data_IF_902363141585
#
_entry.id   IF_902363141585
#
_cell.length_a   1.000
_cell.length_b   1.000
_cell.length_c   1.000
_cell.angle_alpha   90.00
_cell.angle_beta   90.00
_cell.angle_gamma   90.00
#
_symmetry.space_group_name_H-M   'P 1'
#
loop_
_entity.id
_entity.type
_entity.pdbx_description
1 polymer ?
#
# COMPACT_ATOMS: atom_id res chain seq x y z
N UNK A 1 -1.13 29.12 -3.43
CA UNK A 1 -1.92 27.66 -2.42
C UNK A 1 -2.93 27.51 -2.69
N UNK A 2 -4.10 28.18 -2.69
CA UNK A 2 -5.55 28.06 -2.59
C UNK A 2 -5.59 28.32 -4.08
N UNK A 3 -5.15 28.56 -5.26
CA UNK A 3 -5.40 28.26 -6.79
C UNK A 3 -4.28 27.10 -7.27
N UNK A 4 -3.47 26.50 -6.34
CA UNK A 4 -2.63 25.36 -7.08
C UNK A 4 -3.86 24.16 -6.59
N UNK A 5 -4.55 24.62 -5.10
CA UNK A 5 -5.42 23.40 -4.52
C UNK A 5 -7.16 23.44 -5.79
N UNK A 6 -7.24 24.71 -5.99
CA UNK A 6 -8.27 24.26 -7.04
C UNK A 6 -8.71 23.65 -8.79
N UNK A 7 -6.98 23.91 -8.89
CA UNK A 7 -6.51 23.00 -10.44
C UNK A 7 -6.59 21.64 -10.14
N UNK A 8 -5.99 21.07 -8.81
CA UNK A 8 -5.92 19.61 -8.43
C UNK A 8 -7.28 19.09 -8.36
N UNK A 9 -8.37 19.76 -7.76
CA UNK A 9 -9.87 19.04 -7.37
C UNK A 9 -10.62 18.55 -8.76
N UNK A 10 -10.21 19.64 -10.31
CA UNK A 10 -10.91 19.62 -10.70
C UNK A 10 -10.22 18.53 -11.69
N UNK A 11 -9.26 17.75 -11.77
CA UNK A 11 -7.99 17.42 -12.62
C UNK A 11 -8.41 15.71 -12.55
N UNK A 12 -9.51 15.33 -11.76
CA UNK A 12 -9.91 14.15 -11.44
C UNK A 12 -10.67 13.33 -12.58
N UNK A 13 -11.31 14.18 -13.41
CA UNK A 13 -12.09 13.46 -14.84
C UNK A 13 -11.82 13.97 -16.06
N UNK A 14 -10.33 14.52 -16.66
CA UNK A 14 -10.44 14.61 -18.34
C UNK A 14 -8.89 14.99 -18.44
N UNK A 15 -8.32 14.39 -18.89
CA UNK A 15 -6.95 14.38 -19.17
C UNK A 15 -6.80 14.47 -20.55
N UNK A 16 -7.79 15.72 -21.31
CA UNK A 16 -7.64 15.67 -22.71
C UNK A 16 -7.27 18.12 -22.95
N UNK A 17 -6.52 18.15 -23.55
CA UNK A 17 -6.44 19.60 -23.60
C UNK A 17 -6.27 20.66 -22.88
N UNK A 18 -5.16 21.73 -23.29
CA UNK A 18 -4.78 23.06 -22.73
C UNK A 18 -4.60 22.93 -20.93
N UNK A 19 -5.69 22.60 -20.26
CA UNK A 19 -5.79 21.93 -18.87
C UNK A 19 -4.77 21.05 -18.21
N UNK A 20 -4.12 20.23 -19.52
CA UNK A 20 -3.62 18.96 -18.94
C UNK A 20 -1.93 19.82 -19.07
N UNK A 21 -1.77 20.69 -20.17
CA UNK A 21 -0.21 21.61 -19.71
C UNK A 21 -0.15 21.72 -18.41
N UNK A 22 -1.28 23.00 -17.97
CA UNK A 22 -0.92 23.50 -16.59
C UNK A 22 -0.96 22.07 -15.15
N UNK A 23 -1.58 21.07 -15.59
CA UNK A 23 -2.07 20.25 -14.76
C UNK A 23 -0.77 19.36 -14.24
N UNK A 24 0.10 18.71 -15.51
CA UNK A 24 1.68 18.32 -16.18
C UNK A 24 2.69 19.55 -15.19
N UNK A 25 2.49 20.80 -15.78
CA UNK A 25 3.65 21.91 -15.08
C UNK A 25 3.22 21.83 -13.48
N UNK A 26 2.06 21.92 -12.94
CA UNK A 26 1.72 21.19 -11.32
C UNK A 26 2.36 20.64 -11.11
N UNK A 27 2.20 19.53 -11.68
CA UNK A 27 2.49 18.45 -11.08
C UNK A 27 3.87 17.97 -11.19
N UNK A 28 5.06 18.57 -12.40
CA UNK A 28 6.37 18.79 -12.63
C UNK A 28 6.79 19.56 -11.58
N UNK A 29 6.46 20.82 -10.74
CA UNK A 29 6.59 21.37 -10.01
C UNK A 29 6.40 20.88 -8.27
N UNK A 30 5.63 20.03 -8.26
CA UNK A 30 5.41 19.00 -7.16
C UNK A 30 6.21 18.26 -7.19
N UNK A 31 6.94 17.55 -8.21
CA UNK A 31 8.39 16.19 -7.90
C UNK A 31 9.35 17.62 -7.75
N UNK A 32 9.63 18.45 -8.32
CA UNK A 32 10.83 19.27 -7.68
C UNK A 32 10.78 19.79 -6.55
N UNK A 33 9.61 19.65 -6.04
CA UNK A 33 9.89 19.88 -4.29
C UNK A 33 10.23 18.76 -3.61
N UNK A 34 9.34 17.54 -4.07
CA UNK A 34 9.26 16.68 -3.34
C UNK A 34 11.01 16.12 -3.20
N UNK A 35 11.27 16.54 -4.25
CA UNK A 35 13.22 16.26 -4.49
C UNK A 35 13.70 16.76 -3.45
N UNK A 36 13.72 18.18 -3.82
CA UNK A 36 14.10 19.23 -2.46
C UNK A 36 14.26 18.72 -1.16
N UNK A 37 12.82 18.29 -0.73
CA UNK A 37 12.41 17.92 0.80
C UNK A 37 13.35 16.98 1.21
N UNK A 38 14.05 15.96 -0.09
CA UNK A 38 14.74 14.89 0.53
C UNK A 38 16.01 15.39 0.73
N UNK A 39 16.24 16.34 -0.46
CA UNK A 39 17.88 16.97 -0.48
C UNK A 39 18.01 17.63 0.78
N UNK A 40 17.45 18.65 1.09
CA UNK A 40 17.07 19.23 2.83
C UNK A 40 17.14 18.80 3.97
N UNK A 41 16.32 17.44 3.85
CA UNK A 41 15.69 16.97 4.85
C UNK A 41 14.34 17.35 5.77
N UNK A 42 13.75 17.92 5.15
CA UNK A 42 12.48 18.62 5.30
C UNK A 42 10.93 17.59 5.18
N UNK A 43 11.76 16.22 4.84
CA UNK A 43 10.94 15.48 4.22
C UNK A 43 10.28 14.88 5.66
N UNK A 44 11.29 15.17 6.82
CA UNK A 44 10.76 14.57 8.07
C UNK A 44 9.89 14.90 8.91
N UNK A 45 8.94 16.18 8.77
CA UNK A 45 8.51 16.55 9.28
C UNK A 45 7.13 17.39 8.58
N UNK A 46 7.49 17.24 7.09
CA UNK A 46 5.79 17.52 6.24
C UNK A 46 5.38 16.31 6.38
N UNK A 47 4.04 16.65 6.07
CA UNK A 47 3.14 15.41 5.71
C UNK A 47 2.44 15.74 4.70
N UNK A 48 2.39 14.13 3.49
CA UNK A 48 2.06 14.03 2.38
C UNK A 48 0.83 13.49 2.09
N UNK A 49 -0.01 12.88 3.22
CA UNK A 49 -1.06 11.80 2.85
C UNK A 49 -2.35 13.16 1.73
N UNK A 50 -2.44 14.06 2.21
CA UNK A 50 -3.44 15.01 0.98
C UNK A 50 -2.87 15.08 -0.15
N UNK A 51 -1.65 15.05 -0.22
CA UNK A 51 -1.58 14.80 -1.89
C UNK A 51 -1.53 13.34 -2.19
N UNK A 52 -1.37 12.62 -1.72
CA UNK A 52 -1.46 11.42 -2.09
C UNK A 52 -2.52 10.63 -1.69
N UNK A 53 -3.34 10.65 -0.93
CA UNK A 53 -5.28 11.26 -1.17
C UNK A 53 -5.79 11.37 -2.55
N UNK A 54 -5.24 12.60 -2.64
CA UNK A 54 -6.02 13.80 -4.41
C UNK A 54 -5.21 12.79 -5.29
N UNK A 55 -4.27 12.42 -5.33
CA UNK A 55 -3.34 11.58 -7.00
C UNK A 55 -3.91 10.45 -6.54
N UNK A 56 -4.46 9.64 -6.06
CA UNK A 56 -4.53 8.13 -5.69
C UNK A 56 -5.79 7.94 -7.01
N UNK A 57 -6.71 8.21 -7.35
CA UNK A 57 -7.19 8.01 -8.42
C UNK A 57 -6.46 7.39 -9.85
N UNK A 58 -5.72 8.94 -10.07
CA UNK A 58 -4.71 8.82 -11.15
C UNK A 58 -3.46 7.90 -11.01
N UNK A 59 -3.11 7.51 -10.10
CA UNK A 59 -2.03 6.36 -9.30
C UNK A 59 -2.99 4.72 -9.55
N UNK A 60 -4.15 5.17 -9.53
CA UNK A 60 -4.60 3.08 -9.27
C UNK A 60 -5.12 3.20 -10.62
N UNK A 61 -5.75 4.09 -11.69
CA UNK A 61 -5.74 4.66 -12.92
C UNK A 61 -4.03 3.62 -13.88
N UNK A 62 -3.55 4.90 -13.26
CA UNK A 62 -2.33 4.45 -14.38
C UNK A 62 -1.47 2.88 -13.63
N UNK A 63 -1.42 2.47 -12.36
CA UNK A 63 -1.60 0.95 -12.33
C UNK A 63 -1.97 -0.07 -12.63
N UNK A 64 -3.36 0.14 -13.08
CA UNK A 64 -4.15 -0.66 -14.14
C UNK A 64 -4.22 -0.96 -15.67
N UNK A 65 -3.78 0.32 -16.01
CA UNK A 65 -3.20 0.74 -17.33
C UNK A 65 -1.31 0.05 -17.49
N UNK A 66 -1.10 -0.01 -16.34
CA UNK A 66 0.69 -1.26 -16.85
C UNK A 66 0.16 -2.56 -16.73
N UNK A 67 -0.64 -2.47 -15.50
CA UNK A 67 -1.33 -4.35 -15.30
C UNK A 67 -2.54 -4.22 -15.39
N UNK A 68 -3.48 -4.71 -16.26
CA UNK A 68 -5.21 -4.24 -16.76
C UNK A 68 -5.72 -5.52 -15.65
N UNK A 69 -4.66 -6.63 -15.13
CA UNK A 69 -5.29 -7.92 -14.68
C UNK A 69 -4.58 -7.38 -13.40
N UNK A 70 -4.48 -6.47 -12.69
CA UNK A 70 -4.07 -6.44 -11.41
C UNK A 70 -5.41 -6.18 -11.16
N UNK A 71 -6.34 -5.63 -11.55
CA UNK A 71 -7.55 -5.42 -10.44
C UNK A 71 -7.63 -4.26 -9.22
N UNK A 72 -6.96 -3.18 -9.59
CA UNK A 72 -6.90 -2.47 -8.24
C UNK A 72 -8.04 -1.77 -8.59
N UNK A 73 -9.28 -1.35 -7.34
CA UNK A 73 -9.85 -1.25 -6.65
C UNK A 73 -9.78 0.21 -5.83
N UNK A 74 -9.98 1.26 -6.52
CA UNK A 74 -10.07 2.92 -5.30
C UNK A 74 -11.43 2.56 -4.16
N UNK A 75 -11.36 2.25 -3.03
CA UNK A 75 -12.59 2.48 -2.00
C UNK A 75 -12.29 3.36 -1.31
N UNK A 76 -13.02 4.50 -0.91
CA UNK A 76 -12.80 5.52 -0.41
C UNK A 76 -13.31 5.73 1.12
N UNK A 77 -14.50 4.76 0.90
CA UNK A 77 -15.64 4.21 2.43
C UNK A 77 -15.35 3.31 2.56
N UNK A 78 -16.00 2.62 3.33
CA UNK A 78 -16.13 1.34 3.95
C UNK A 78 -17.43 0.90 3.11
N UNK A 79 -18.65 1.56 3.12
CA UNK A 79 -19.80 1.52 2.14
C UNK A 79 -19.24 0.85 0.67
N UNK A 80 -17.90 1.92 0.14
CA UNK A 80 -17.81 2.06 -1.47
C UNK A 80 -16.75 0.56 -1.49
N UNK A 81 -15.89 0.37 -0.15
CA UNK A 81 -15.10 -1.29 0.26
C UNK A 81 -16.39 -2.18 -0.55
N UNK A 82 -17.22 -2.20 0.26
CA UNK A 82 -18.29 -4.06 0.44
C UNK A 82 -18.98 -3.52 -0.75
N UNK A 83 -19.29 -2.57 -1.74
CA UNK A 83 -19.99 -2.36 -2.93
C UNK A 83 -19.23 -2.88 -3.72
N UNK A 84 -17.91 -2.71 -3.61
CA UNK A 84 -16.84 -2.69 -4.88
C UNK A 84 -16.28 -4.71 -4.51
N UNK A 85 -16.43 -4.99 -3.13
CA UNK A 85 -16.22 -6.55 -3.19
C UNK A 85 -17.40 -7.19 -3.49
N UNK A 86 -18.86 -6.72 -3.78
CA UNK A 86 -19.72 -7.40 -3.75
C UNK A 86 -19.23 -7.72 -5.55
N UNK A 87 -19.27 -6.32 -5.99
CA UNK A 87 -19.29 -6.32 -7.58
C UNK A 87 -18.55 -7.42 -7.92
N UNK A 88 -17.01 -7.62 -7.19
CA UNK A 88 -15.93 -7.76 -7.60
C UNK A 88 -16.52 -9.89 -7.62
N UNK A 89 -17.29 -10.24 -6.88
CA UNK A 89 -17.67 -11.15 -6.70
C UNK A 89 -18.39 -11.78 -7.82
N UNK A 90 -19.85 -10.77 -7.85
CA UNK A 90 -20.31 -11.22 -8.70
C UNK A 90 -20.33 -10.86 -10.22
N UNK A 91 -18.94 -10.39 -11.00
CA UNK A 91 -18.19 -9.93 -11.71
C UNK A 91 -17.53 -11.22 -12.24
N UNK A 92 -17.73 -12.47 -11.48
CA UNK A 92 -16.89 -12.86 -11.26
C UNK A 92 -15.31 -13.27 -11.20
N UNK A 93 -14.76 -12.13 -10.58
CA UNK A 93 -13.32 -11.83 -10.58
C UNK A 93 -12.37 -12.79 -9.54
N UNK A 94 -11.56 -13.72 -9.77
CA UNK A 94 -10.76 -14.25 -9.30
C UNK A 94 -9.75 -13.66 -8.53
N UNK A 95 -9.20 -12.52 -8.90
CA UNK A 95 -7.73 -12.08 -8.31
C UNK A 95 -8.42 -10.76 -8.18
N UNK A 96 -8.37 -9.89 -7.15
CA UNK A 96 -8.51 -7.97 -7.12
C UNK A 96 -7.65 -7.68 -6.24
N UNK A 97 -7.57 -6.35 -5.97
CA UNK A 97 -6.77 -5.64 -5.33
C UNK A 97 -7.40 -4.18 -4.62
N UNK A 98 -7.70 -3.84 -3.40
CA UNK A 98 -8.20 -2.70 -3.17
C UNK A 98 -7.66 -1.88 -2.34
N UNK A 99 -7.48 -0.44 -3.01
CA UNK A 99 -6.83 0.20 -1.61
C UNK A 99 -7.92 1.19 -0.95
N UNK A 100 -8.02 1.14 0.33
CA UNK A 100 -9.18 2.09 1.08
C UNK A 100 -9.14 2.48 2.21
N UNK A 101 -9.82 4.12 2.07
CA UNK A 101 -8.80 4.89 3.11
C UNK A 101 -10.14 4.56 4.74
N UNK A 102 -9.78 3.99 5.53
CA UNK A 102 -10.10 3.75 6.99
C UNK A 102 -10.50 4.46 7.64
N UNK A 103 -9.93 5.81 7.98
CA UNK A 103 -10.20 6.88 8.54
C UNK A 103 -11.57 8.04 7.81
N UNK A 104 -10.78 9.41 8.40
CA UNK A 104 -10.93 10.22 7.07
C UNK A 104 -11.01 11.30 6.00
N UNK A 105 -11.39 12.00 5.56
CA UNK A 105 -10.82 12.51 4.72
C UNK A 105 -9.64 13.78 5.64
N UNK A 106 -10.32 14.22 6.53
CA UNK A 106 -9.23 15.01 7.04
C UNK A 106 -7.83 14.47 7.67
N UNK A 107 -7.87 13.29 7.87
CA UNK A 107 -6.81 12.20 8.30
C UNK A 107 -6.59 10.99 7.95
N UNK A 108 -6.64 11.02 6.47
CA UNK A 108 -6.94 9.84 6.10
C UNK A 108 -5.52 8.54 6.23
N UNK A 109 -5.77 7.42 6.39
CA UNK A 109 -5.24 6.56 6.20
C UNK A 109 -5.27 4.82 5.57
N UNK A 110 -4.82 4.93 4.31
CA UNK A 110 -4.62 4.25 3.36
C UNK A 110 -3.95 2.47 3.85
N UNK A 111 -4.81 1.44 3.34
CA UNK A 111 -4.14 0.27 3.36
C UNK A 111 -4.42 -0.54 2.00
N UNK A 112 -3.83 -1.77 2.13
CA UNK A 112 -4.68 -2.37 1.23
C UNK A 112 -4.86 -3.44 1.49
N UNK A 113 -5.87 -4.11 0.58
CA UNK A 113 -6.66 -5.85 0.79
C UNK A 113 -6.10 -6.12 -0.98
N UNK A 114 -5.85 -7.61 -0.31
CA UNK A 114 -5.91 -8.76 -1.72
C UNK A 114 -7.17 -9.26 -1.50
N UNK A 115 -7.57 -9.62 -2.67
CA UNK A 115 -9.04 -10.31 -2.89
C UNK A 115 -8.40 -12.06 -3.50
N UNK A 116 -8.98 -13.13 -3.15
CA UNK A 116 -8.80 -13.83 -4.35
C UNK A 116 -9.62 -15.29 -3.61
N UNK A 117 -10.29 -15.72 -4.88
CA UNK A 117 -11.80 -16.67 -4.92
C UNK A 117 -10.49 -18.21 -5.13
N UNK A 118 -10.81 -18.84 -3.84
CA UNK A 118 -10.47 -20.59 -4.34
C UNK A 118 -11.51 -21.33 -3.99
N UNK A 119 -11.96 -22.30 -4.89
CA UNK A 119 -12.92 -23.31 -4.51
C UNK A 119 -14.35 -22.60 -4.72
N UNK A 120 -14.50 -21.36 -5.16
CA UNK A 120 -15.76 -20.40 -4.77
C UNK A 120 -16.11 -20.26 -3.53
N UNK A 121 -14.85 -19.84 -2.71
CA UNK A 121 -14.54 -19.09 -1.54
C UNK A 121 -13.94 -17.54 -1.93
N UNK A 122 -14.34 -16.45 -0.94
CA UNK A 122 -13.61 -15.61 -1.42
C UNK A 122 -12.42 -15.17 0.14
N UNK A 123 -11.56 -15.32 -0.18
CA UNK A 123 -10.16 -14.74 0.72
C UNK A 123 -10.09 -13.44 0.66
N UNK A 124 -10.32 -12.33 1.84
CA UNK A 124 -9.59 -11.10 1.91
C UNK A 124 -8.96 -11.21 2.75
N UNK A 125 -7.51 -10.49 2.26
CA UNK A 125 -6.37 -10.24 3.67
C UNK A 125 -5.93 -8.46 3.19
N UNK A 126 -6.47 -8.03 4.36
CA UNK A 126 -5.98 -6.22 4.51
C UNK A 126 -4.52 -6.46 5.17
N UNK A 127 -3.64 -5.97 4.18
CA UNK A 127 -2.07 -5.32 5.26
C UNK A 127 -2.25 -4.51 5.50
N UNK A 128 -1.75 -4.50 6.84
CA UNK A 128 -1.53 -2.80 7.67
C UNK A 128 -0.20 -2.49 7.16
N UNK A 129 0.54 -1.24 6.86
CA UNK A 129 1.73 -1.32 6.70
C UNK A 129 2.38 -0.80 8.06
N UNK A 130 1.85 -0.53 9.13
CA UNK A 130 2.30 0.05 10.28
C UNK A 130 1.90 -0.79 11.37
N UNK A 131 2.44 -0.64 12.46
CA UNK A 131 2.15 -1.63 13.94
C UNK A 131 0.38 -1.56 13.95
N UNK A 132 0.03 -2.49 14.49
CA UNK A 132 -1.08 -2.61 15.16
C UNK A 132 -1.15 -2.47 16.67
N UNK A 133 -0.76 -1.75 17.29
CA UNK A 133 -0.25 -1.85 19.00
C UNK A 133 -0.93 -0.70 19.73
N UNK A 134 -1.44 0.44 18.71
CA UNK A 134 -1.74 1.52 19.01
C UNK A 134 -3.47 1.74 19.52
N UNK A 135 -3.78 2.28 20.29
CA UNK A 135 -5.50 2.19 20.52
C UNK A 135 -6.02 2.49 18.89
N UNK A 136 -5.77 3.31 18.30
CA UNK A 136 -6.41 3.89 16.62
C UNK A 136 -6.40 2.48 16.05
N UNK A 137 -5.40 1.41 15.95
CA UNK A 137 -5.43 0.24 15.17
C UNK A 137 -6.70 -0.86 15.85
N UNK A 138 -6.69 -0.72 17.24
CA UNK A 138 -8.38 -1.41 17.44
C UNK A 138 -9.25 -0.91 17.25
N UNK A 139 -9.42 -0.24 16.93
CA UNK A 139 -10.52 0.88 16.33
C UNK A 139 -10.84 0.49 15.06
N UNK A 140 -9.49 0.36 14.52
CA UNK A 140 -9.66 -0.18 12.91
C UNK A 140 -9.79 -1.70 12.35
N UNK A 141 -9.25 -2.18 13.50
CA UNK A 141 -9.52 -3.72 13.13
C UNK A 141 -11.30 -4.13 13.84
N UNK A 142 -11.16 -3.38 14.81
CA UNK A 142 -12.58 -3.63 14.98
C UNK A 142 -13.98 -2.96 14.07
N UNK A 143 -13.82 -1.80 13.45
CA UNK A 143 -14.42 -1.38 12.19
C UNK A 143 -14.70 -2.13 11.36
N UNK A 144 -13.15 -2.40 10.56
CA UNK A 144 -13.12 -3.44 9.13
C UNK A 144 -14.16 -4.78 9.40
N UNK A 145 -14.19 -5.31 10.48
CA UNK A 145 -14.45 -7.01 10.66
C UNK A 145 -15.81 -6.76 10.91
N UNK A 146 -16.36 -5.69 11.30
CA UNK A 146 -17.97 -5.37 11.68
C UNK A 146 -18.70 -5.17 10.30
N UNK A 147 -17.63 -3.96 9.31
CA UNK A 147 -18.27 -3.84 8.39
C UNK A 147 -18.48 -4.97 7.34
N UNK A 148 -17.46 -5.75 6.91
CA UNK A 148 -17.06 -6.99 6.40
C UNK A 148 -18.68 -8.25 6.57
N UNK A 149 -17.97 -8.19 7.88
CA UNK A 149 -19.30 -8.79 8.33
C UNK A 149 -20.84 -8.57 8.66
N UNK A 150 -21.42 -7.21 8.71
CA UNK A 150 -22.45 -6.95 8.23
C UNK A 150 -22.72 -6.79 6.84
N UNK A 151 -22.08 -6.95 5.69
CA UNK A 151 -22.11 -6.66 4.91
C UNK A 151 -22.82 -8.13 4.18
N UNK A 152 -22.90 -8.97 4.70
CA UNK A 152 -23.08 -10.24 4.28
C UNK A 152 -22.74 -11.28 2.97
N UNK A 153 -21.23 -10.89 2.91
CA UNK A 153 -20.70 -11.26 1.80
C UNK A 153 -21.20 -12.62 1.76
N UNK A 154 -20.91 -13.46 0.77
CA UNK A 154 -21.68 -15.09 0.73
C UNK A 154 -20.14 -15.69 1.05
N UNK A 155 -19.90 -16.59 1.66
CA UNK A 155 -18.72 -17.39 1.84
C UNK A 155 -17.32 -16.50 1.59
N UNK A 156 -17.38 -15.42 2.19
CA UNK A 156 -15.92 -14.57 2.23
C UNK A 156 -15.57 -14.46 3.70
N UNK A 157 -14.11 -15.05 3.47
CA UNK A 157 -13.19 -15.06 5.22
C UNK A 157 -12.04 -13.59 4.93
N UNK A 158 -12.46 -13.08 6.31
CA UNK A 158 -11.52 -11.80 6.13
C UNK A 158 -10.58 -12.05 6.94
N UNK A 159 -9.22 -11.43 6.95
CA UNK A 159 -7.86 -11.41 8.24
C UNK A 159 -7.44 -10.08 8.03
N UNK A 160 -7.01 -9.65 9.01
CA UNK A 160 -5.50 -8.79 8.83
C UNK A 160 -4.70 -8.89 9.67
N UNK A 161 -3.70 -8.65 8.68
CA UNK A 161 -2.03 -9.02 8.91
C UNK A 161 -1.05 -7.56 9.16
N UNK A 162 -0.52 -7.74 10.02
CA UNK A 162 0.88 -6.50 10.41
C UNK A 162 1.97 -6.65 9.47
N UNK A 163 2.27 -5.52 8.76
CA UNK A 163 3.39 -5.60 8.07
C UNK A 163 4.78 -5.12 9.04
N UNK A 164 4.61 -4.11 9.82
CA UNK A 164 5.51 -3.57 10.65
C UNK A 164 6.61 -2.48 9.44
N UNK A 165 6.67 -1.79 8.23
CA UNK A 165 7.46 -1.55 7.46
C UNK A 165 7.20 -0.33 7.30
N UNK A 166 5.97 0.44 7.99
CA UNK A 166 6.23 2.04 7.62
C UNK A 166 6.15 2.45 9.14
N UNK A 167 6.69 3.38 9.33
CA UNK A 167 7.34 4.09 10.78
C UNK A 167 6.65 5.52 10.80
N UNK A 168 6.77 6.22 9.28
CA UNK A 168 6.78 7.39 8.89
C UNK A 168 5.07 7.92 8.98
N UNK A 169 4.83 8.83 9.32
CA UNK A 169 3.36 9.73 9.51
C UNK A 169 2.29 9.93 8.28
N UNK A 170 2.85 9.86 7.03
CA UNK A 170 2.42 10.37 5.75
C UNK A 170 2.58 9.53 4.38
N UNK A 171 2.68 7.78 4.91
CA UNK A 171 3.34 6.98 3.64
C UNK A 171 2.45 6.16 3.13
N UNK A 172 1.53 6.10 4.01
CA UNK A 172 0.36 4.58 3.92
C UNK A 172 -0.22 4.75 2.35
N UNK A 173 -0.17 6.01 1.86
CA UNK A 173 -0.89 5.30 0.64
C UNK A 173 0.31 4.86 -0.86
N UNK A 174 1.39 5.74 -0.38
CA UNK A 174 2.43 4.74 -1.06
C UNK A 174 2.45 3.48 -0.67
N UNK A 175 2.92 3.18 0.41
CA UNK A 175 3.15 1.91 0.94
C UNK A 175 2.05 1.23 0.10
N UNK A 176 0.84 1.11 0.46
CA UNK A 176 -0.31 0.71 -0.07
C UNK A 176 -0.51 0.71 -1.98
N UNK A 177 -0.09 1.18 -1.96
CA UNK A 177 -0.14 1.41 -3.76
C UNK A 177 1.15 0.64 -3.91
N UNK A 178 2.05 0.47 -3.39
CA UNK A 178 3.75 -0.08 -3.38
C UNK A 178 3.46 -1.53 -3.35
N UNK A 179 2.51 -1.49 -2.29
CA UNK A 179 1.85 -3.37 -1.50
C UNK A 179 1.16 -3.77 -2.89
N UNK A 180 0.03 -3.09 -3.43
CA UNK A 180 -0.96 -3.50 -4.61
C UNK A 180 -0.33 -4.33 -5.19
N UNK A 181 0.63 -3.33 -6.01
CA UNK A 181 1.52 -3.86 -7.19
C UNK A 181 2.41 -4.98 -6.90
N UNK A 182 2.76 -5.22 -5.27
CA UNK A 182 4.00 -6.66 -4.93
C UNK A 182 2.60 -7.67 -4.53
N UNK A 183 1.33 -7.93 -4.34
CA UNK A 183 0.26 -8.71 -4.52
C UNK A 183 -0.01 -9.41 -5.60
N UNK A 184 0.25 -8.45 -6.64
CA UNK A 184 -0.22 -8.96 -8.04
C UNK A 184 0.68 -9.52 -8.46
N UNK A 185 2.30 -9.12 -8.71
CA UNK A 185 3.25 -9.89 -9.25
C UNK A 185 3.73 -11.11 -8.12
N UNK A 186 3.25 -11.30 -7.10
CA UNK A 186 3.63 -12.17 -5.97
C UNK A 186 2.79 -13.34 -6.16
N UNK A 187 1.48 -13.16 -6.60
CA UNK A 187 0.57 -13.45 -6.77
C UNK A 187 0.23 -15.21 -6.33
N UNK A 188 1.35 -15.80 -7.00
CA UNK A 188 1.53 -17.31 -6.12
C UNK A 188 2.06 -17.89 -5.49
N UNK A 189 2.86 -17.19 -5.20
CA UNK A 189 3.44 -17.19 -3.39
C UNK A 189 2.39 -16.62 -2.11
N UNK A 190 1.72 -15.87 -2.73
CA UNK A 190 0.32 -15.55 -1.95
C UNK A 190 -0.65 -16.48 -1.77
N UNK A 191 -0.98 -17.60 -2.54
CA UNK A 191 -1.73 -18.75 -2.32
C UNK A 191 -1.65 -19.27 -0.97
N UNK A 192 -0.86 -19.73 -0.15
CA UNK A 192 -0.68 -20.29 0.98
C UNK A 192 -1.76 -18.99 2.32
N UNK A 193 -1.40 -17.85 2.03
CA UNK A 193 -1.72 -17.08 2.64
C UNK A 193 -3.63 -16.64 3.25
N UNK A 194 -3.97 -17.31 1.21
CA UNK A 194 -5.47 -17.11 0.99
C UNK A 194 -6.05 -18.24 1.72
N UNK A 195 -5.61 -19.57 1.75
CA UNK A 195 -5.95 -20.84 2.31
C UNK A 195 -6.12 -20.87 3.01
N UNK A 196 -5.22 -20.39 4.22
CA UNK A 196 -5.05 -20.63 5.47
C UNK A 196 -6.23 -19.49 6.15
N UNK A 197 -6.48 -18.34 5.42
CA UNK A 197 -7.32 -17.53 5.57
C UNK A 197 -8.80 -18.04 5.49
N UNK A 198 -9.29 -18.89 4.68
CA UNK A 198 -10.55 -19.77 4.00
C UNK A 198 -10.47 -20.53 5.31
N UNK A 199 -9.30 -21.56 5.86
CA UNK A 199 -9.67 -22.34 6.78
C UNK A 199 -9.60 -22.16 7.89
N UNK A 200 -9.70 -20.35 7.86
CA UNK A 200 -9.34 -20.48 9.62
C UNK A 200 -8.10 -19.91 10.70
N UNK A 201 -7.61 -20.26 10.11
CA UNK A 201 -6.22 -20.67 10.66
C UNK A 201 -4.97 -19.49 10.34
N UNK A 202 -5.20 -18.73 9.67
CA UNK A 202 -4.13 -17.71 9.53
C UNK A 202 -4.23 -16.67 10.98
N UNK A 203 -4.86 -16.64 11.61
CA UNK A 203 -4.75 -15.29 12.63
C UNK A 203 -5.07 -16.28 14.23
N UNK A 204 -4.91 -17.91 14.05
CA UNK A 204 -4.95 -18.63 15.35
C UNK A 204 -6.41 -18.29 16.64
N UNK A 205 -7.51 -17.43 16.41
CA UNK A 205 -8.23 -16.76 17.00
C UNK A 205 -7.80 -15.22 17.73
N UNK A 206 -6.80 -14.71 17.39
CA UNK A 206 -6.54 -13.06 17.51
C UNK A 206 -7.35 -12.49 16.23
N UNK A 207 -6.87 -11.05 16.69
CA UNK A 207 -7.45 -9.99 16.07
C UNK A 207 -6.70 -9.66 14.45
N UNK A 208 -5.80 -9.94 14.45
CA UNK A 208 -5.28 -9.72 13.52
C UNK A 208 -3.82 -10.88 13.55
N UNK A 209 -2.53 -11.09 12.52
CA UNK A 209 -1.64 -11.84 12.16
C UNK A 209 -1.09 -10.38 12.63
N UNK A 210 0.32 -11.17 13.65
CA UNK A 210 1.59 -10.22 13.56
C UNK A 210 1.99 -10.37 13.13
N UNK A 211 3.38 -9.12 12.51
CA UNK A 211 4.33 -9.15 11.88
C UNK A 211 5.48 -10.37 11.72
N UNK A 212 5.94 -11.16 12.80
CA UNK A 212 6.53 -12.14 13.09
C UNK A 212 6.01 -13.33 12.07
N UNK A 213 5.02 -13.60 12.73
CA UNK A 213 4.33 -14.52 12.24
C UNK A 213 3.95 -14.24 10.37
N UNK A 214 3.74 -13.52 9.59
CA UNK A 214 3.32 -12.86 8.54
C UNK A 214 4.95 -13.34 8.11
N UNK A 215 5.42 -12.78 8.50
CA UNK A 215 7.28 -12.84 7.49
C UNK A 215 7.43 -14.56 7.15
N UNK A 216 6.92 -15.61 7.65
CA UNK A 216 7.06 -16.72 6.66
C UNK A 216 6.35 -17.05 5.46
N UNK A 217 5.37 -15.81 5.31
CA UNK A 217 4.66 -16.18 4.34
C UNK A 217 4.52 -15.48 3.20
N UNK A 218 5.48 -13.98 3.69
CA UNK A 218 5.42 -12.98 2.13
C UNK A 218 7.10 -13.21 2.14
N UNK A 219 7.27 -13.06 0.51
CA UNK A 219 8.38 -12.96 0.01
C UNK A 219 9.59 -11.54 0.51
N UNK A 220 11.14 -11.49 0.41
CA UNK A 220 11.57 -10.13 0.65
C UNK A 220 11.74 -9.00 -0.13
N UNK A 221 10.41 -9.34 -1.65
CA UNK A 221 10.48 -8.46 -2.24
C UNK A 221 9.02 -7.19 -1.45
N UNK A 222 8.50 -7.76 -0.78
CA UNK A 222 7.47 -6.63 0.14
C UNK A 222 8.01 -5.52 1.18
N UNK A 223 9.50 -6.18 1.16
CA UNK A 223 9.85 -5.77 2.49
C UNK A 223 11.13 -4.68 1.68
N UNK A 224 11.15 -4.08 0.21
CA UNK A 224 11.70 -3.23 -0.20
C UNK A 224 11.66 -1.86 0.26
N UNK A 225 10.95 -1.31 1.00
CA UNK A 225 10.26 0.24 1.32
C UNK A 225 10.23 0.11 2.88
N UNK A 226 10.46 -0.78 3.91
CA UNK A 226 10.91 -1.33 4.65
C UNK A 226 11.78 0.24 5.72
N UNK A 227 11.30 1.00 6.00
CA UNK A 227 11.79 2.08 6.83
C UNK A 227 12.91 1.79 7.85
N UNK A 228 12.97 0.95 8.74
CA UNK A 228 14.12 0.70 9.77
C UNK A 228 14.65 -0.66 9.55
N UNK A 229 15.92 -1.17 9.17
CA UNK A 229 16.96 -1.92 9.23
C UNK A 229 16.90 -2.82 10.16
N UNK A 230 16.40 -2.43 11.54
CA UNK A 230 15.74 -3.63 12.28
C UNK A 230 14.63 -4.69 11.81
N UNK A 231 13.83 -3.98 10.82
CA UNK A 231 12.95 -4.71 10.81
C UNK A 231 13.31 -5.59 9.63
N UNK A 232 14.06 -5.31 8.44
CA UNK A 232 14.61 -6.21 7.43
C UNK A 232 15.31 -7.18 8.20
N UNK A 233 16.11 -7.10 9.11
CA UNK A 233 17.09 -7.61 10.14
C UNK A 233 15.86 -8.72 10.96
N UNK A 234 14.89 -8.63 11.41
CA UNK A 234 14.01 -9.17 12.23
C UNK A 234 13.85 -10.68 11.01
N UNK A 235 13.11 -9.58 9.53
CA UNK A 235 12.84 -10.80 8.74
C UNK A 235 13.70 -11.99 8.18
N UNK A 236 14.93 -11.28 7.93
CA UNK A 236 16.50 -11.95 6.71
C UNK A 236 16.35 -13.56 8.69
N UNK A 237 16.32 -12.98 9.68
CA UNK A 237 16.63 -13.75 10.93
C UNK A 237 15.51 -15.11 10.25
N UNK A 238 14.34 -14.88 10.34
CA UNK A 238 13.27 -15.98 9.97
C UNK A 238 13.66 -16.54 8.63
N UNK A 239 14.03 -15.79 7.42
CA UNK A 239 14.27 -16.26 6.23
C UNK A 239 15.38 -16.11 5.77
N UNK A 240 16.42 -16.73 6.05
CA UNK A 240 18.01 -16.89 6.24
C UNK A 240 18.34 -16.27 4.37
N UNK A 241 17.76 -17.15 3.49
CA UNK A 241 18.05 -17.06 2.43
C UNK A 241 17.60 -15.59 1.67
N UNK A 242 17.00 -15.20 2.75
CA UNK A 242 16.31 -13.51 1.86
C UNK A 242 18.06 -12.37 1.64
N UNK A 243 18.36 -12.69 2.82
CA UNK A 243 20.06 -11.84 3.02
C UNK A 243 20.65 -11.82 1.25
N UNK A 244 20.95 -12.95 0.78
CA UNK A 244 21.79 -13.18 -0.59
C UNK A 244 21.10 -12.76 -2.03
N UNK A 245 18.95 -12.78 -1.57
CA UNK A 245 18.32 -13.03 -2.75
C UNK A 245 18.32 -11.54 -3.19
N UNK A 246 18.43 -11.84 -4.66
CA UNK A 246 18.76 -10.80 -5.87
C UNK A 246 16.87 -9.91 -5.85
N UNK A 247 16.83 -8.82 -5.32
CA UNK A 247 15.32 -8.18 -5.33
C UNK A 247 14.83 -7.46 -5.95
N UNK A 248 15.42 -7.09 -7.14
CA UNK A 248 15.05 -5.76 -8.37
C UNK A 248 16.36 -6.01 -9.81
N UNK A 249 15.88 -5.33 -10.67
CA UNK A 249 16.77 -5.60 -11.56
C UNK A 249 18.34 -4.48 -11.98
N UNK A 250 18.74 -3.94 -11.00
CA UNK A 250 19.91 -3.44 -10.87
C UNK A 250 21.09 -4.63 -9.77
N UNK A 251 20.41 -5.77 -9.87
CA UNK A 251 21.49 -6.81 -9.39
C UNK A 251 21.81 -6.20 -7.48
N UNK A 252 20.57 -6.01 -7.14
CA UNK A 252 20.99 -5.57 -5.56
C UNK A 252 20.17 -6.43 -4.78
N UNK A 253 20.78 -6.77 -3.49
CA UNK A 253 20.23 -7.45 -2.34
C UNK A 253 18.73 -6.73 -1.60
N UNK A 254 18.73 -7.11 -0.61
CA UNK A 254 17.53 -6.32 0.03
C UNK A 254 18.38 -5.06 1.23
N UNK A 255 19.09 -6.08 1.36
CA UNK A 255 20.42 -4.53 2.42
C UNK A 255 21.02 -3.68 1.19
N UNK A 256 21.80 -4.21 0.16
CA UNK A 256 22.30 -2.80 -1.02
C UNK A 256 21.23 -1.81 -1.06
N UNK A 257 19.71 -2.23 -1.05
CA UNK A 257 19.03 -1.55 -1.36
C UNK A 257 18.79 -0.56 -0.32
N UNK A 258 18.53 -1.36 0.91
CA UNK A 258 18.29 -0.33 1.96
C UNK A 258 19.29 0.38 1.81
N UNK A 259 20.39 0.67 2.05
CA UNK A 259 21.97 1.20 2.19
C UNK A 259 21.26 2.47 1.53
N UNK A 260 21.42 2.03 -0.07
CA UNK A 260 21.43 2.97 -0.89
C UNK A 260 20.24 3.93 -0.85
N UNK A 261 19.23 3.34 -0.56
CA UNK A 261 17.80 4.22 0.39
C UNK A 261 17.94 5.19 1.58
N UNK A 262 19.48 4.85 1.91
CA UNK A 262 19.10 5.47 3.54
C UNK A 262 19.83 6.73 3.81
N UNK A 263 19.40 7.61 4.46
CA UNK A 263 20.15 8.88 4.97
C UNK A 263 20.17 8.97 6.36
N UNK A 264 21.18 9.61 6.75
CA UNK A 264 21.39 9.77 8.46
C UNK A 264 21.05 10.86 9.06
N UNK A 265 20.04 10.11 9.60
CA UNK A 265 19.46 11.31 10.33
C UNK A 265 19.46 11.01 12.30
N UNK A 266 19.91 11.85 12.97
CA UNK A 266 20.57 12.42 14.28
C UNK A 266 21.16 10.42 14.54
N UNK A 267 22.30 10.23 13.93
CA UNK A 267 22.89 9.09 13.53
C UNK A 267 22.39 7.83 13.73
N UNK A 268 20.77 7.78 12.61
CA UNK A 268 20.04 6.82 12.69
C UNK A 268 20.07 6.55 11.04
N UNK A 269 20.04 5.61 10.56
CA UNK A 269 19.77 5.34 9.22
C UNK A 269 18.43 5.07 8.79
N UNK A 270 17.87 6.20 7.97
CA UNK A 270 16.46 6.13 8.03
C UNK A 270 16.39 5.81 6.38
N UNK A 271 15.65 5.64 5.55
CA UNK A 271 15.56 5.18 4.37
C UNK A 271 14.22 5.79 3.35
N UNK A 272 14.46 6.57 2.88
CA UNK A 272 13.51 7.23 2.06
C UNK A 272 12.77 6.80 0.60
N UNK A 273 13.08 5.24 0.78
CA UNK A 273 12.77 4.72 -0.27
C UNK A 273 11.58 4.59 -0.70
N UNK A 274 10.56 4.59 0.28
CA UNK A 274 9.09 4.85 0.15
C UNK A 274 8.95 6.73 -0.23
N UNK A 275 9.43 7.71 -0.06
CA UNK A 275 9.53 9.09 -0.73
C UNK A 275 10.29 8.97 -2.30
N UNK A 276 11.21 8.28 -2.01
CA UNK A 276 11.61 8.45 -3.83
C UNK A 276 10.99 7.23 -4.40
N UNK A 277 9.84 6.67 -3.59
CA UNK A 277 8.91 5.75 -4.50
C UNK A 277 7.96 6.68 -5.08
N UNK A 278 7.30 7.72 -4.10
CA UNK A 278 6.37 8.78 -4.57
C UNK A 278 6.63 9.59 -5.92
N UNK A 279 7.89 10.68 -5.76
CA UNK A 279 8.34 10.57 -6.99
C UNK A 279 8.30 10.09 -8.15
N UNK A 280 8.94 8.63 -8.06
CA UNK A 280 8.96 7.65 -9.24
C UNK A 280 7.17 7.50 -9.87
N UNK A 281 6.67 7.08 -8.61
CA UNK A 281 4.76 7.07 -9.19
C UNK A 281 3.92 8.17 -9.89
N UNK A 282 4.56 9.54 -8.91
CA UNK A 282 4.31 11.01 -9.85
C UNK A 282 4.74 11.05 -11.02
N UNK A 283 5.59 10.67 -11.56
CA UNK A 283 6.77 11.01 -12.72
C UNK A 283 6.09 10.27 -13.81
N UNK A 284 5.49 8.78 -13.29
CA UNK A 284 4.52 7.76 -14.05
C UNK A 284 3.69 8.49 -15.03
N UNK A 285 2.91 9.45 -14.48
CA UNK A 285 1.88 10.31 -14.76
C UNK A 285 1.90 11.34 -15.68
N UNK A 286 3.03 11.29 -16.02
CA UNK A 286 3.42 12.62 -16.86
C UNK A 286 3.88 11.88 -18.40
N UNK A 287 4.20 10.38 -18.05
CA UNK A 287 4.81 10.14 -19.11
C UNK A 287 3.33 9.09 -19.46
#
# INVERSE_FOLDING_TARGET
>A
MLRLFNSIDRASDSFITEENDIAREALEGLITRLESDIIDGSWMTKGYMDIDFKMMPALVKQANNKYPEMNLKLAMTFEDLCVSVQKTIDDGIQSSRFITNILNRSMPHFVVIDLKTIDDKTSLVLFEATKLDHKISKILISRMKRVIEASQLPSCYYSIVEMDIQRSFSECGIFSLALAKKLYHEAEKLERIHKDNIDGVLCDCESYLPYDKLDTYLPVTFYKHAQGISRINEYVKSNPEAANKIINKKNETIFERFDRNSIVVNKKNVSVSSHRKRISEYRSLIR
#
